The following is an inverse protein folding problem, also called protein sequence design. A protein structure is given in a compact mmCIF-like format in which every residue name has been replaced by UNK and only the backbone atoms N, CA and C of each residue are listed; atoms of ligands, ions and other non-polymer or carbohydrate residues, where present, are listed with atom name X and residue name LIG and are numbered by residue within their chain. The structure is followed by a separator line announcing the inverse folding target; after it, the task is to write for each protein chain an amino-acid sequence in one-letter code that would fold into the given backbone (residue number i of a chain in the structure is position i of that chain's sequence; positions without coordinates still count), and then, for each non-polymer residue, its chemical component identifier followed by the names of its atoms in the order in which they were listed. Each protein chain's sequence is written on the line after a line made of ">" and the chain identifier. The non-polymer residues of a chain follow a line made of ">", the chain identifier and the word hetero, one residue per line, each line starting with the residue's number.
data_IF_223091128146
#
_entry.id   IF_223091128146
#
_cell.length_a   1.000
_cell.length_b   1.000
_cell.length_c   1.000
_cell.angle_alpha   90.00
_cell.angle_beta   90.00
_cell.angle_gamma   90.00
#
_symmetry.space_group_name_H-M   'P 1'
#
loop_
_entity.id
_entity.type
_entity.pdbx_description
1 polymer ?
#
# COMPACT_ATOMS: atom_id res chain seq x y z
N UNK A 1 3.69 22.10 1.67
CA UNK A 1 2.95 21.65 2.25
C UNK A 1 2.04 22.12 3.67
N UNK A 2 0.91 22.10 3.95
CA UNK A 2 1.04 22.51 5.27
C UNK A 2 1.59 21.20 6.23
N UNK A 3 1.92 21.51 6.98
CA UNK A 3 2.51 20.42 8.21
C UNK A 3 1.06 19.74 8.87
N UNK A 4 1.01 17.98 8.77
CA UNK A 4 -0.23 17.68 9.31
C UNK A 4 -0.02 17.41 10.76
N UNK A 5 -0.83 18.16 11.78
CA UNK A 5 -0.96 18.32 12.77
C UNK A 5 -1.50 17.02 13.85
N UNK A 6 -0.30 15.89 14.06
CA UNK A 6 -1.11 14.86 14.10
C UNK A 6 -1.52 14.57 15.53
N UNK A 7 -1.20 15.17 16.96
CA UNK A 7 -1.55 15.50 18.09
C UNK A 7 -3.22 15.68 18.14
N UNK A 8 -3.70 17.36 17.60
CA UNK A 8 -4.78 17.83 17.13
C UNK A 8 -5.70 16.71 16.37
N UNK A 9 -5.12 15.77 15.54
CA UNK A 9 -5.70 15.22 14.85
C UNK A 9 -6.42 13.56 15.41
N UNK A 10 -5.12 13.80 16.71
CA UNK A 10 -5.52 12.21 17.32
C UNK A 10 -6.87 12.76 18.35
N UNK A 11 -6.40 13.81 19.04
CA UNK A 11 -7.50 14.35 20.49
C UNK A 11 -9.01 14.52 19.51
N UNK A 12 -9.33 14.79 18.36
CA UNK A 12 -10.46 14.87 17.68
C UNK A 12 -11.25 13.41 17.08
N UNK A 13 -10.68 12.31 17.31
CA UNK A 13 -11.03 10.80 17.06
C UNK A 13 -11.76 10.18 17.90
N UNK A 14 -12.41 9.45 17.99
CA UNK A 14 -13.56 8.41 18.62
C UNK A 14 -12.75 7.33 18.89
N UNK A 15 -12.97 6.63 19.86
CA UNK A 15 -12.66 5.36 20.35
C UNK A 15 -12.17 4.73 18.96
N UNK A 16 -13.24 3.97 18.20
CA UNK A 16 -13.44 3.02 17.25
C UNK A 16 -12.65 3.92 15.97
N UNK A 17 -12.59 5.56 16.14
CA UNK A 17 -11.52 5.87 14.55
C UNK A 17 -10.29 5.96 15.45
N UNK A 18 -9.86 5.68 16.27
CA UNK A 18 -8.56 5.23 17.06
C UNK A 18 -7.92 3.89 17.02
N UNK A 19 -8.83 3.06 17.10
CA UNK A 19 -8.85 1.41 16.56
C UNK A 19 -8.75 1.29 14.75
N UNK A 20 -9.66 2.26 14.31
CA UNK A 20 -9.22 1.81 12.74
C UNK A 20 -7.60 2.52 12.01
N UNK A 21 -7.25 3.28 12.94
CA UNK A 21 -5.79 3.72 12.61
C UNK A 21 -4.57 3.22 12.90
N UNK A 22 -4.86 2.01 13.82
CA UNK A 22 -3.79 1.57 14.13
C UNK A 22 -4.06 -0.25 13.51
N UNK A 23 -5.22 -0.14 12.65
CA UNK A 23 -5.67 -1.50 11.88
C UNK A 23 -5.08 -1.44 10.62
N UNK A 24 -4.60 -2.61 10.15
CA UNK A 24 -4.29 -2.96 8.94
C UNK A 24 -5.14 -3.91 8.21
N UNK A 25 -5.57 -3.86 7.12
CA UNK A 25 -6.49 -4.07 6.33
C UNK A 25 -6.27 -4.99 5.03
N UNK A 26 -6.69 -6.35 5.42
CA UNK A 26 -5.88 -7.19 4.25
C UNK A 26 -7.33 -7.81 3.14
N UNK A 27 -7.23 -7.58 1.85
CA UNK A 27 -8.16 -7.95 1.20
C UNK A 27 -8.46 -8.83 0.69
N UNK A 28 -9.30 -9.77 0.31
CA UNK A 28 -9.15 -11.18 -0.67
C UNK A 28 -9.32 -11.08 -1.91
N UNK A 29 -8.97 -11.68 -2.82
CA UNK A 29 -9.00 -11.52 -4.73
C UNK A 29 -10.36 -11.63 -4.84
N UNK A 30 -11.95 -11.69 -3.77
CA UNK A 30 -13.09 -11.46 -4.34
C UNK A 30 -13.72 -9.80 -3.51
N UNK A 31 -12.65 -9.36 -3.22
CA UNK A 31 -13.67 -7.84 -2.53
C UNK A 31 -13.77 -7.13 -3.64
N UNK A 32 -14.84 -6.59 -3.04
CA UNK A 32 -15.56 -5.49 -4.13
C UNK A 32 -15.00 -4.35 -4.70
N UNK A 33 -15.40 -3.47 -4.96
CA UNK A 33 -15.03 -2.08 -5.21
C UNK A 33 -16.01 -1.41 -4.08
N UNK A 34 -17.56 -1.71 -3.86
CA UNK A 34 -18.24 -1.17 -2.42
C UNK A 34 -17.39 -1.64 -1.78
N UNK A 35 -16.93 -2.92 -1.16
CA UNK A 35 -16.29 -3.20 -0.08
C UNK A 35 -14.94 -2.51 0.52
N UNK A 36 -13.66 -1.92 -0.98
CA UNK A 36 -13.24 -1.26 -0.50
C UNK A 36 -13.77 0.65 0.00
N UNK A 37 -14.48 0.57 -0.52
CA UNK A 37 -15.30 2.09 -0.43
C UNK A 37 -15.90 2.13 1.18
N UNK A 38 -16.52 0.84 1.11
CA UNK A 38 -16.53 0.85 3.24
C UNK A 38 -15.95 0.90 4.29
N UNK A 39 -14.63 0.34 3.67
CA UNK A 39 -13.52 0.39 4.63
C UNK A 39 -12.89 1.45 4.57
N UNK A 40 -13.18 2.50 3.84
CA UNK A 40 -12.25 3.93 3.91
C UNK A 40 -13.54 4.92 4.21
N UNK A 41 -14.53 4.68 4.25
CA UNK A 41 -15.61 5.67 4.59
C UNK A 41 -16.43 5.49 6.14
N UNK A 42 -16.30 4.17 6.12
CA UNK A 42 -17.00 3.61 7.30
C UNK A 42 -16.41 3.26 8.44
N UNK A 43 -15.43 2.29 8.21
CA UNK A 43 -14.24 1.59 9.19
C UNK A 43 -13.16 2.33 9.30
N UNK A 44 -12.79 3.56 8.82
CA UNK A 44 -12.03 4.52 8.50
C UNK A 44 -10.28 4.09 9.10
N UNK A 45 -10.44 3.11 8.19
CA UNK A 45 -9.03 2.41 8.39
C UNK A 45 -7.57 3.30 7.65
N UNK A 46 -6.90 3.31 8.04
CA UNK A 46 -5.32 4.05 7.60
C UNK A 46 -4.37 3.00 6.62
N UNK A 47 -4.58 1.61 6.77
CA UNK A 47 -3.87 1.02 6.21
C UNK A 47 -4.17 -0.17 5.71
N UNK A 48 -3.88 -0.35 4.49
CA UNK A 48 -4.55 -1.28 3.51
C UNK A 48 -3.45 -2.18 2.84
N UNK A 49 -3.83 -3.58 3.01
CA UNK A 49 -2.42 -4.61 2.68
C UNK A 49 -3.43 -5.03 1.22
N UNK A 50 -2.58 -4.79 0.04
CA UNK A 50 -2.99 -4.78 -1.14
C UNK A 50 -2.75 -5.86 -1.75
N UNK A 51 -2.07 -6.81 -1.34
CA UNK A 51 -1.51 -8.10 -2.23
C UNK A 51 -2.52 -8.84 -3.29
N UNK A 52 -3.79 -8.74 -2.28
CA UNK A 52 -5.22 -9.82 -3.44
C UNK A 52 -5.38 -8.79 -4.33
N UNK A 53 -5.31 -7.47 -4.38
CA UNK A 53 -5.82 -6.35 -5.28
C UNK A 53 -5.42 -6.43 -6.43
N UNK A 54 -6.42 -6.54 -7.39
CA UNK A 54 -5.98 -5.93 -8.91
C UNK A 54 -5.40 -4.58 -8.85
N UNK A 55 -4.96 -3.92 -10.36
CA UNK A 55 -4.47 -2.84 -10.39
C UNK A 55 -5.43 -1.80 -10.70
N UNK A 56 -6.23 -2.34 -10.96
CA UNK A 56 -7.60 -1.33 -10.92
C UNK A 56 -8.41 -1.29 -10.10
N UNK A 57 -8.33 -1.87 -9.03
CA UNK A 57 -8.38 -1.88 -7.59
C UNK A 57 -7.84 -1.12 -7.01
N UNK A 58 -6.65 -1.30 -6.82
CA UNK A 58 -5.83 -0.30 -6.24
C UNK A 58 -5.73 1.36 -6.86
N UNK A 59 -6.27 1.35 -8.08
CA UNK A 59 -6.24 3.01 -8.15
C UNK A 59 -7.62 3.34 -8.06
N UNK A 60 -8.89 2.40 -7.66
CA UNK A 60 -10.12 2.69 -7.32
C UNK A 60 -9.66 2.91 -5.65
N UNK A 61 -9.17 2.60 -4.86
CA UNK A 61 -8.66 2.49 -3.78
C UNK A 61 -8.36 3.54 -3.19
N UNK A 62 -7.31 3.93 -4.45
CA UNK A 62 -6.39 5.39 -3.78
C UNK A 62 -7.23 6.49 -3.86
N UNK A 63 -8.51 6.88 -5.41
CA UNK A 63 -9.30 7.37 -5.47
C UNK A 63 -10.23 7.45 -4.13
N UNK A 64 -10.75 6.53 -3.58
CA UNK A 64 -11.40 6.24 -2.56
C UNK A 64 -11.01 7.02 -1.45
N UNK A 65 -9.73 6.97 -1.22
CA UNK A 65 -9.02 7.30 -0.20
C UNK A 65 -9.08 8.46 0.14
N UNK A 66 -8.92 8.90 -1.39
CA UNK A 66 -8.38 11.00 -1.90
C UNK A 66 -9.65 11.57 -1.03
N UNK A 67 -10.62 11.03 -1.69
CA UNK A 67 -12.26 11.76 -1.62
C UNK A 67 -12.68 11.52 -0.19
N UNK A 68 -12.66 10.69 0.32
CA UNK A 68 -13.40 10.32 1.77
C UNK A 68 -12.20 9.96 2.82
N UNK A 69 -11.32 9.81 2.90
CA UNK A 69 -9.78 9.70 4.22
C UNK A 69 -9.59 11.51 4.23
N UNK A 70 -9.78 11.86 5.91
CA UNK A 70 -9.82 12.85 6.59
C UNK A 70 -7.84 12.43 7.19
N UNK A 71 -7.33 11.16 6.64
CA UNK A 71 -5.83 11.29 7.41
C UNK A 71 -5.02 10.77 6.40
N UNK A 72 -3.92 11.07 6.11
CA UNK A 72 -2.99 10.13 5.12
C UNK A 72 -3.35 8.36 5.77
N UNK A 73 -3.36 8.21 4.93
CA UNK A 73 -3.74 6.46 4.86
C UNK A 73 -2.32 5.85 3.62
N UNK A 74 -2.15 4.33 4.16
CA UNK A 74 -1.19 3.30 3.60
C UNK A 74 -1.70 2.78 2.89
N UNK A 75 -0.94 2.48 1.47
CA UNK A 75 -1.14 1.11 1.01
C UNK A 75 -0.08 0.14 0.90
N UNK A 76 -0.08 -0.95 1.39
CA UNK A 76 1.35 -1.88 1.78
C UNK A 76 0.75 -2.88 0.90
N UNK A 77 2.28 -3.79 0.67
CA UNK A 77 2.03 -4.98 0.06
C UNK A 77 3.43 -5.85 0.28
N UNK A 78 3.26 -7.11 -0.05
CA UNK A 78 4.63 -7.79 0.45
C UNK A 78 4.93 -7.74 -1.41
N UNK A 79 6.12 -7.82 -1.66
CA UNK A 79 7.07 -7.21 -2.45
C UNK A 79 8.26 -8.44 -2.68
N UNK A 80 8.42 -9.66 -1.93
CA UNK A 80 9.73 -10.29 -1.61
C UNK A 80 10.39 -10.58 -2.96
N UNK A 81 9.48 -10.77 -3.90
CA UNK A 81 10.02 -11.42 -5.00
C UNK A 81 9.69 -9.74 -6.08
N UNK A 82 9.97 -8.56 -5.73
CA UNK A 82 9.70 -7.35 -6.24
C UNK A 82 8.05 -7.34 -7.38
N UNK A 83 7.76 -6.87 -7.91
CA UNK A 83 6.79 -6.60 -8.21
C UNK A 83 5.92 -7.70 -9.35
N UNK A 84 6.13 -9.00 -8.96
CA UNK A 84 5.79 -10.14 -9.75
C UNK A 84 4.82 -10.07 -9.64
N UNK A 85 4.09 -9.82 -8.17
CA UNK A 85 2.80 -9.93 -7.48
C UNK A 85 1.81 -9.08 -8.69
N UNK A 86 2.28 -8.33 -9.37
CA UNK A 86 1.34 -7.62 -10.44
C UNK A 86 2.06 -8.32 -12.09
N UNK A 87 1.91 -8.95 -12.62
CA UNK A 87 2.04 -9.61 -14.27
C UNK A 87 1.57 -9.03 -15.35
N UNK A 88 0.92 -7.71 -14.86
CA UNK A 88 0.73 -6.69 -15.64
C UNK A 88 1.79 -5.95 -16.07
N UNK A 89 2.41 -5.72 -14.90
CA UNK A 89 3.46 -4.19 -15.25
C UNK A 89 4.78 -4.73 -15.60
N UNK A 90 4.88 -6.23 -16.53
CA UNK A 90 5.57 -7.20 -16.79
C UNK A 90 7.05 -6.59 -16.22
N UNK A 91 7.05 -6.42 -15.15
CA UNK A 91 8.27 -6.42 -14.25
C UNK A 91 9.16 -8.01 -13.54
N UNK A 92 9.94 -8.13 -14.42
CA UNK A 92 10.86 -9.57 -14.08
C UNK A 92 12.09 -8.75 -13.39
N UNK A 93 12.32 -9.46 -12.20
CA UNK A 93 13.51 -9.28 -11.34
C UNK A 93 13.72 -10.80 -10.96
N UNK A 94 15.25 -10.80 -10.66
CA UNK A 94 15.72 -12.04 -10.32
C UNK A 94 15.29 -12.28 -8.58
N UNK A 95 15.38 -13.70 -8.60
CA UNK A 95 15.27 -13.89 -7.16
C UNK A 95 16.36 -13.37 -6.08
N UNK A 96 16.16 -13.26 -4.55
CA UNK A 96 16.68 -12.37 -3.48
C UNK A 96 17.86 -13.47 -3.27
N UNK A 97 18.00 -14.76 -3.50
CA UNK A 97 18.84 -16.32 -3.89
C UNK A 97 20.10 -15.61 -4.80
N UNK A 98 19.18 -15.53 -6.12
CA UNK A 98 19.87 -14.94 -7.07
C UNK A 98 21.12 -13.83 -6.89
N UNK A 99 20.46 -12.72 -6.09
CA UNK A 99 20.73 -11.43 -5.91
C UNK A 99 22.41 -11.80 -4.86
N UNK A 100 22.01 -12.76 -3.66
CA UNK A 100 22.94 -13.12 -2.96
C UNK A 100 23.67 -14.11 -3.96
N UNK A 101 23.47 -14.68 -5.03
CA UNK A 101 24.66 -15.33 -5.41
C UNK A 101 25.23 -14.46 -5.97
N UNK A 102 25.03 -13.93 -6.58
CA UNK A 102 25.52 -12.02 -7.88
C UNK A 102 26.70 -11.54 -6.48
N UNK A 103 26.19 -11.30 -5.22
CA UNK A 103 27.35 -10.89 -4.06
C UNK A 103 27.80 -9.74 -4.54
N UNK A 104 26.93 -8.84 -5.05
CA UNK A 104 27.08 -7.27 -5.85
C UNK A 104 26.18 -6.25 -4.94
N UNK A 105 26.78 -5.95 -4.00
CA UNK A 105 25.04 -5.02 -2.92
C UNK A 105 25.14 -3.72 -3.72
N UNK A 106 25.89 -3.21 -4.77
CA UNK A 106 25.18 -2.49 -5.88
C UNK A 106 24.19 -2.78 -6.63
N UNK A 107 23.75 -3.76 -7.51
CA UNK A 107 23.12 -4.35 -8.05
C UNK A 107 21.62 -4.81 -6.79
N UNK A 108 22.22 -4.93 -5.84
CA UNK A 108 20.75 -5.17 -4.85
C UNK A 108 20.32 -3.78 -4.58
N UNK A 109 21.18 -2.81 -4.22
CA UNK A 109 20.36 -1.76 -4.10
C UNK A 109 19.42 -0.74 -5.70
N UNK A 110 20.02 -1.12 -6.65
CA UNK A 110 19.54 -0.75 -7.98
C UNK A 110 18.06 -1.64 -7.97
N UNK A 111 18.21 -2.71 -7.92
CA UNK A 111 16.89 -3.46 -7.91
C UNK A 111 15.87 -2.81 -6.87
N UNK A 112 16.10 -2.52 -5.32
CA UNK A 112 15.36 -2.05 -4.46
C UNK A 112 15.04 -0.66 -5.18
N UNK A 113 15.74 -0.15 -5.78
CA UNK A 113 15.38 1.49 -5.99
C UNK A 113 14.16 1.24 -7.22
N UNK A 114 14.30 0.71 -8.59
CA UNK A 114 13.46 0.01 -9.24
C UNK A 114 12.19 -0.48 -9.28
N UNK A 115 11.84 -1.17 -7.70
CA UNK A 115 11.11 -1.86 -7.23
C UNK A 115 10.15 -0.86 -6.30
N UNK A 116 10.91 -0.18 -5.28
CA UNK A 116 10.22 1.27 -5.22
C UNK A 116 9.78 2.48 -6.13
N UNK A 117 10.47 2.60 -6.86
CA UNK A 117 9.90 3.40 -8.13
C UNK A 117 8.70 3.01 -8.49
N UNK A 118 8.27 1.61 -8.80
CA UNK A 118 7.71 0.82 -9.67
C UNK A 118 5.99 0.64 -8.50
N UNK A 119 6.92 0.34 -7.13
CA UNK A 119 5.62 0.57 -6.55
C UNK A 119 4.73 1.79 -5.46
N UNK A 120 5.88 2.67 -5.59
CA UNK A 120 5.43 4.31 -5.52
C UNK A 120 4.41 4.65 -7.17
N UNK A 121 5.01 4.30 -8.27
CA UNK A 121 3.55 4.80 -9.20
C UNK A 121 2.51 3.95 -8.93
N UNK A 122 2.52 2.96 -8.77
CA UNK A 122 0.60 2.60 -8.50
C UNK A 122 0.33 3.12 -6.90
N UNK A 123 1.16 3.81 -6.26
CA UNK A 123 0.43 4.59 -5.06
C UNK A 123 0.96 3.80 -3.37
N UNK A 124 1.36 2.68 -4.10
CA UNK A 124 2.01 1.62 -2.81
C UNK A 124 3.00 2.43 -2.36
N UNK A 125 3.04 1.95 -1.07
CA UNK A 125 3.82 2.88 0.03
C UNK A 125 4.59 1.56 0.63
N UNK A 126 5.91 2.03 0.92
CA UNK A 126 7.08 0.94 1.77
C UNK A 126 6.99 1.42 2.72
#
# INVERSE_FOLDING_TARGET
>A
MKEFNFKKYVAELTDEELVGEVLSWDFSSKTTDEELLEAVKKNKISCFFANSLSIEQIEFLKNAIKENSKSPCLITADVERGPILYPELKAYHTSMMSLGAANDPSLAFEIGKYTARLCRSRGIGL
#
